data_IF_171803197138
#
_entry.id   IF_171803197138
#
_cell.length_a   1.000
_cell.length_b   1.000
_cell.length_c   1.000
_cell.angle_alpha   90.00
_cell.angle_beta   90.00
_cell.angle_gamma   90.00
#
_symmetry.space_group_name_H-M   'P 1'
#
loop_
_entity.id
_entity.type
_entity.pdbx_description
1 polymer ?
#
# COMPACT_ATOMS: atom_id res chain seq x y z
N UNK A 1 -16.30 -0.61 30.39
CA UNK A 1 -15.07 -0.65 30.20
C UNK A 1 -14.59 -0.06 28.91
N UNK A 2 -13.72 0.65 28.49
CA UNK A 2 -13.26 1.17 27.26
C UNK A 2 -13.00 -0.74 26.52
N UNK A 3 -12.86 -1.03 25.28
CA UNK A 3 -12.40 -2.03 25.13
C UNK A 3 -11.13 -1.32 24.53
N UNK A 4 -9.91 -2.40 24.75
CA UNK A 4 -8.69 -2.65 24.22
C UNK A 4 -8.29 -2.49 22.68
N UNK A 5 -8.08 -1.61 22.20
CA UNK A 5 -7.99 -1.67 20.38
C UNK A 5 -6.47 -2.02 19.86
N UNK A 6 -6.80 -2.84 18.69
CA UNK A 6 -5.68 -3.80 18.32
C UNK A 6 -5.48 -2.55 16.85
N UNK A 7 -3.98 -2.50 16.35
CA UNK A 7 -4.27 -2.07 14.57
C UNK A 7 -3.06 -3.15 14.43
N UNK A 8 -3.55 -3.69 13.00
CA UNK A 8 -2.51 -4.68 12.87
C UNK A 8 -2.88 -3.58 10.85
N UNK A 9 -1.78 -4.19 9.97
CA UNK A 9 -1.41 -3.94 8.65
C UNK A 9 -0.79 -4.93 7.76
N UNK A 10 -0.76 -4.99 6.57
CA UNK A 10 -0.02 -5.70 5.64
C UNK A 10 1.10 -4.38 5.15
N UNK A 11 2.08 -4.74 4.58
CA UNK A 11 2.67 -4.26 3.42
C UNK A 11 1.62 -3.95 2.36
N UNK A 12 1.73 -2.01 1.77
CA UNK A 12 1.30 -2.37 0.81
C UNK A 12 1.59 -2.78 -0.30
N UNK A 13 0.80 -3.53 -1.62
CA UNK A 13 1.54 -3.64 -2.13
C UNK A 13 1.50 -3.59 -3.67
N UNK A 14 2.78 -3.96 -4.58
CA UNK A 14 2.93 -2.87 -5.68
C UNK A 14 2.17 -3.63 -6.74
N UNK A 15 1.28 -2.56 -7.27
CA UNK A 15 0.55 -3.52 -8.76
C UNK A 15 1.16 -3.49 -10.09
N UNK A 16 2.83 -3.61 -9.64
CA UNK A 16 3.37 -4.07 -11.87
C UNK A 16 3.20 -5.18 -12.07
N UNK A 17 2.73 -6.06 -11.20
CA UNK A 17 1.85 -7.67 -11.79
C UNK A 17 1.21 -8.27 -10.63
N UNK A 18 0.96 -9.52 -11.46
CA UNK A 18 -0.01 -10.25 -10.78
C UNK A 18 0.74 -10.78 -8.88
N UNK A 19 -0.45 -10.59 -7.95
CA UNK A 19 0.06 -11.49 -6.56
C UNK A 19 0.09 -12.67 -7.10
N UNK A 20 0.85 -12.99 -6.24
CA UNK A 20 1.67 -14.36 -6.27
C UNK A 20 1.40 -15.08 -4.27
N UNK A 21 1.67 -16.22 -4.05
CA UNK A 21 1.56 -17.08 -3.37
C UNK A 21 2.07 -15.80 -1.95
N UNK A 22 3.33 -15.23 -1.96
CA UNK A 22 4.07 -14.56 -1.14
C UNK A 22 2.93 -13.59 -0.33
N UNK A 23 2.37 -12.92 -1.14
CA UNK A 23 1.52 -12.21 -1.28
C UNK A 23 0.21 -12.27 -0.09
N UNK A 24 -0.21 -13.35 -0.90
CA UNK A 24 -1.61 -14.37 -0.06
C UNK A 24 -1.11 -14.60 1.23
N UNK A 25 0.08 -15.37 1.51
CA UNK A 25 0.70 -16.23 2.70
C UNK A 25 0.84 -14.67 3.43
N UNK A 26 1.05 -13.16 3.44
CA UNK A 26 1.94 -12.24 4.14
C UNK A 26 0.00 -11.71 5.14
N UNK A 27 -0.75 -11.82 4.05
CA UNK A 27 -1.96 -10.87 4.06
C UNK A 27 -2.96 -12.23 5.15
N UNK A 28 -2.49 -13.37 5.23
CA UNK A 28 -3.47 -14.57 5.97
C UNK A 28 -2.85 -14.68 7.22
N UNK A 29 -1.51 -14.20 7.11
CA UNK A 29 -0.80 -14.49 8.68
C UNK A 29 -1.52 -13.02 9.61
N UNK A 30 -1.22 -11.73 8.58
CA UNK A 30 -2.43 -10.62 9.40
C UNK A 30 -3.61 -10.83 9.74
N UNK A 31 -4.35 -11.30 8.68
CA UNK A 31 -6.21 -11.99 8.81
C UNK A 31 -6.11 -12.85 10.36
N UNK A 32 -5.11 -13.59 10.25
CA UNK A 32 -5.30 -14.43 11.64
C UNK A 32 -4.59 -13.71 12.72
N UNK A 33 -4.22 -13.32 12.84
CA UNK A 33 -3.99 -11.94 14.11
C UNK A 33 -4.92 -11.75 14.34
N UNK A 34 -5.54 -10.74 13.20
CA UNK A 34 -6.64 -10.20 12.98
C UNK A 34 -8.12 -10.26 13.66
N UNK A 35 -7.46 -11.25 13.66
CA UNK A 35 -9.17 -12.51 13.85
C UNK A 35 -8.97 -13.21 15.17
N UNK A 36 -7.82 -13.56 16.02
CA UNK A 36 -7.28 -13.80 17.13
C UNK A 36 -7.71 -12.28 18.10
N UNK A 37 -7.72 -11.56 18.05
CA UNK A 37 -7.89 -10.21 18.54
C UNK A 37 -9.56 -10.15 18.65
N UNK A 38 -10.11 -10.17 17.79
CA UNK A 38 -11.32 -10.03 17.26
C UNK A 38 -11.81 -11.46 18.29
N UNK A 39 -11.57 -12.10 18.78
CA UNK A 39 -11.72 -13.39 19.77
C UNK A 39 -11.84 -12.87 20.72
N UNK A 40 -10.69 -12.31 21.21
CA UNK A 40 -10.23 -11.55 22.48
C UNK A 40 -10.91 -10.27 22.92
N UNK A 41 -12.41 -10.30 22.02
CA UNK A 41 -13.17 -9.22 22.42
C UNK A 41 -12.27 -7.49 22.59
N UNK A 42 -11.49 -7.84 21.69
CA UNK A 42 -10.22 -5.96 21.32
C UNK A 42 -11.25 -5.56 20.53
N UNK A 43 -11.16 -4.45 20.02
CA UNK A 43 -11.95 -3.29 19.09
C UNK A 43 -10.35 -3.34 17.64
N UNK A 44 -10.68 -4.26 16.43
CA UNK A 44 -9.75 -4.48 15.61
C UNK A 44 -9.62 -3.37 14.47
N UNK A 45 -8.84 -2.99 13.96
CA UNK A 45 -8.29 -1.77 12.76
C UNK A 45 -7.62 -2.76 11.82
N UNK A 46 -7.74 -4.07 10.48
CA UNK A 46 -7.02 -4.20 9.78
C UNK A 46 -6.84 -3.66 8.39
N UNK A 47 -5.58 -3.37 8.23
CA UNK A 47 -5.52 -2.18 6.89
C UNK A 47 -4.73 -2.47 5.83
N UNK A 48 -5.15 -3.06 5.14
CA UNK A 48 -4.10 -3.87 3.82
C UNK A 48 -4.20 -2.37 2.40
N UNK A 49 -3.46 -2.56 1.78
CA UNK A 49 -3.61 -1.39 0.31
C UNK A 49 -2.74 -1.91 -0.99
N UNK A 50 -2.53 -0.86 -1.93
CA UNK A 50 -1.92 -1.08 -2.90
C UNK A 50 -0.96 0.40 -2.95
N UNK A 51 0.72 0.31 -3.43
CA UNK A 51 1.35 1.28 -3.71
C UNK A 51 1.63 1.45 -5.53
N UNK A 52 0.47 2.43 -5.49
CA UNK A 52 0.21 2.61 -7.02
C UNK A 52 1.30 3.84 -7.73
N UNK A 53 2.54 4.12 -7.08
CA UNK A 53 3.53 5.35 -7.83
C UNK A 53 4.33 4.42 -7.80
N UNK A 54 5.22 4.96 -9.13
CA UNK A 54 6.69 4.76 -9.27
C UNK A 54 6.84 4.35 -10.86
N UNK A 55 8.06 4.60 -11.21
CA UNK A 55 8.36 4.58 -12.55
C UNK A 55 8.34 3.26 -13.54
N UNK A 56 8.17 1.90 -13.05
CA UNK A 56 7.42 0.88 -13.19
C UNK A 56 6.13 1.11 -14.13
N UNK A 57 5.51 1.68 -12.94
CA UNK A 57 4.23 1.65 -13.13
C UNK A 57 4.01 2.50 -14.57
N UNK A 58 4.37 3.60 -14.23
CA UNK A 58 4.29 5.02 -15.59
C UNK A 58 4.84 4.07 -16.81
N UNK A 59 5.79 4.01 -17.17
CA UNK A 59 6.50 2.55 -18.46
C UNK A 59 5.56 1.26 -18.50
N UNK A 60 4.94 0.98 -17.64
CA UNK A 60 4.24 0.42 -18.11
C UNK A 60 2.83 0.62 -18.85
N UNK A 61 2.32 1.92 -17.99
CA UNK A 61 1.02 2.25 -18.27
C UNK A 61 1.65 3.10 -19.73
N UNK A 62 2.46 3.55 -19.91
CA UNK A 62 3.59 4.72 -21.64
C UNK A 62 3.39 3.33 -22.62
N UNK A 63 3.96 1.72 -22.03
CA UNK A 63 3.81 0.74 -23.27
C UNK A 63 2.62 0.35 -23.92
N UNK A 64 1.70 0.51 -22.82
CA UNK A 64 0.11 0.23 -23.18
C UNK A 64 -0.64 1.73 -23.76
N UNK A 65 0.21 2.84 -23.82
CA UNK A 65 -0.85 3.52 -24.57
C UNK A 65 -1.76 4.48 -23.40
N UNK A 66 -1.72 4.21 -22.13
CA UNK A 66 -2.97 4.53 -21.29
C UNK A 66 -2.04 5.07 -19.67
N UNK A 67 -2.79 5.83 -19.66
CA UNK A 67 -2.70 6.39 -18.05
C UNK A 67 -2.31 5.53 -17.03
N UNK A 68 -1.37 6.17 -15.79
CA UNK A 68 -0.99 4.98 -14.18
C UNK A 68 -2.24 4.76 -13.90
N UNK A 69 -3.21 5.40 -14.33
CA UNK A 69 -4.37 5.03 -13.26
C UNK A 69 -5.00 4.13 -13.86
N UNK A 70 -5.22 3.96 -15.19
CA UNK A 70 -6.04 3.55 -15.74
C UNK A 70 -5.11 1.98 -15.94
N UNK A 71 -4.15 1.53 -15.49
CA UNK A 71 -2.83 0.50 -15.70
C UNK A 71 -3.29 0.02 -14.61
N UNK A 72 -3.34 0.43 -13.40
CA UNK A 72 -3.50 -0.12 -12.06
C UNK A 72 -4.32 -0.15 -12.07
N UNK A 73 -5.91 0.21 -12.10
CA UNK A 73 -7.20 -0.35 -11.97
C UNK A 73 -7.55 -1.47 -11.88
N UNK A 74 -6.94 -1.99 -12.70
CA UNK A 74 -7.40 -3.74 -12.81
C UNK A 74 -6.89 -4.50 -12.27
N UNK A 75 -5.60 -4.13 -11.92
CA UNK A 75 -4.36 -4.89 -11.03
C UNK A 75 -4.81 -5.06 -9.75
N UNK A 76 -5.64 -3.97 -8.79
CA UNK A 76 -5.69 -3.64 -7.56
C UNK A 76 -7.64 -4.48 -7.55
N UNK A 77 -8.44 -4.60 -8.41
CA UNK A 77 -9.23 -4.96 -8.39
C UNK A 77 -9.00 -6.46 -8.24
N UNK A 78 -8.10 -7.08 -8.93
CA UNK A 78 -7.18 -8.23 -8.65
C UNK A 78 -7.24 -8.72 -7.64
N UNK A 79 -6.33 -7.66 -6.51
CA UNK A 79 -5.94 -7.96 -5.10
C UNK A 79 -7.48 -7.45 -4.59
N UNK A 80 -8.39 -7.23 -5.08
CA UNK A 80 -9.38 -7.52 -3.75
C UNK A 80 -10.16 -8.50 -3.92
N UNK A 81 -9.87 -9.14 -5.42
CA UNK A 81 -10.98 -10.13 -5.25
C UNK A 81 -10.26 -11.39 -4.94
N UNK A 82 -8.56 -11.34 -5.00
CA UNK A 82 -7.88 -12.39 -4.34
C UNK A 82 -8.47 -12.58 -3.05
N UNK A 83 -8.37 -11.21 -1.51
CA UNK A 83 -9.02 -11.27 -0.48
C UNK A 83 -10.35 -11.62 -0.49
N UNK A 84 -10.81 -11.24 -1.14
CA UNK A 84 -12.46 -11.55 -1.01
C UNK A 84 -12.56 -13.08 -1.32
N UNK A 85 -11.94 -13.74 -2.36
CA UNK A 85 -11.66 -15.41 -2.35
C UNK A 85 -11.01 -16.22 -1.26
N UNK A 86 -10.16 -15.62 -0.77
CA UNK A 86 -9.21 -15.95 0.48
C UNK A 86 -10.24 -15.70 2.17
N UNK A 87 -11.53 -14.87 2.04
CA UNK A 87 -11.84 -14.44 3.30
C UNK A 87 -11.16 -13.42 4.06
N UNK A 88 -10.20 -12.59 3.06
CA UNK A 88 -9.57 -11.76 4.45
C UNK A 88 -10.65 -10.67 5.04
N UNK A 89 -10.44 -10.60 6.40
CA UNK A 89 -11.37 -9.84 7.43
C UNK A 89 -10.67 -7.87 7.30
N UNK A 90 -10.37 -7.49 6.67
CA UNK A 90 -9.76 -6.54 6.34
C UNK A 90 -10.72 -5.28 6.13
N UNK A 91 -10.57 -3.98 7.39
CA UNK A 91 -11.58 -3.30 7.28
C UNK A 91 -11.69 -2.15 6.39
N UNK A 92 -10.38 -1.90 6.06
CA UNK A 92 -9.94 -0.90 4.69
C UNK A 92 -9.25 -1.43 3.98
N UNK A 93 -8.99 -0.70 2.45
CA UNK A 93 -7.85 -1.13 1.66
C UNK A 93 -7.89 0.15 1.24
N UNK A 94 -6.46 1.08 1.27
CA UNK A 94 -5.77 2.10 0.66
C UNK A 94 -4.92 2.01 -0.17
N UNK A 95 -5.59 3.17 -0.87
CA UNK A 95 -4.51 2.88 -2.27
C UNK A 95 -4.09 4.65 -1.87
N UNK A 96 -2.75 4.17 -2.85
CA UNK A 96 -1.76 5.43 -2.48
C UNK A 96 -2.36 6.66 -3.50
N UNK A 97 -3.14 6.28 -4.23
CA UNK A 97 -4.00 7.06 -5.98
C UNK A 97 -5.28 8.03 -5.14
N UNK A 98 -5.35 7.22 -3.69
CA UNK A 98 -6.59 7.88 -3.21
C UNK A 98 -6.22 9.20 -3.01
N UNK A 99 -7.72 10.56 -3.08
CA UNK A 99 -7.59 11.68 -2.42
C UNK A 99 -7.04 11.84 -0.85
N UNK A 100 -8.08 10.78 -0.26
CA UNK A 100 -7.73 11.11 1.04
C UNK A 100 -6.49 10.20 1.32
N UNK A 101 -5.52 9.53 0.84
CA UNK A 101 -4.01 9.33 1.13
C UNK A 101 -3.41 10.71 0.71
N UNK A 102 -3.32 11.24 -0.62
CA UNK A 102 -3.23 12.35 -0.68
C UNK A 102 -2.74 13.25 -0.10
N UNK A 103 -4.14 13.70 0.46
CA UNK A 103 -4.34 15.17 1.77
C UNK A 103 -3.54 15.10 2.66
N UNK A 104 -3.65 14.13 3.62
CA UNK A 104 -2.59 12.89 4.55
C UNK A 104 -1.14 13.25 4.26
N UNK A 105 -0.46 12.48 3.52
CA UNK A 105 0.80 13.02 3.41
C UNK A 105 1.12 14.18 2.93
N UNK A 106 0.53 15.20 2.48
CA UNK A 106 0.84 16.27 1.81
C UNK A 106 0.48 17.52 3.17
N UNK A 107 -0.27 16.96 3.45
CA UNK A 107 -0.08 17.86 5.44
C UNK A 107 1.11 17.48 6.05
N UNK A 108 1.74 16.30 6.53
CA UNK A 108 2.46 15.75 7.02
C UNK A 108 3.49 16.13 6.70
N UNK A 109 3.80 16.30 5.00
CA UNK A 109 5.01 16.68 4.15
C UNK A 109 5.09 18.18 4.44
N UNK A 110 4.22 19.25 4.77
CA UNK A 110 4.08 20.87 5.44
C UNK A 110 4.75 20.68 6.34
N UNK A 111 4.33 19.81 7.28
CA UNK A 111 4.69 19.77 9.06
C UNK A 111 6.18 19.67 8.94
N UNK A 112 6.91 18.77 8.47
CA UNK A 112 8.04 18.39 8.50
C UNK A 112 8.75 19.35 7.77
N UNK A 113 8.39 20.11 7.04
CA UNK A 113 9.15 20.63 5.82
C UNK A 113 9.21 22.20 6.48
N UNK A 114 7.76 22.51 7.09
CA UNK A 114 8.11 23.71 8.09
C UNK A 114 9.10 23.71 9.65
N UNK A 115 9.19 22.62 10.12
CA UNK A 115 10.52 22.00 10.97
C UNK A 115 11.51 22.36 10.41
N UNK A 116 12.03 22.53 8.88
CA UNK A 116 13.45 22.17 8.24
C UNK A 116 14.05 21.05 8.78
N UNK A 117 12.95 20.03 8.63
CA UNK A 117 13.50 18.39 8.05
C UNK A 117 13.76 17.88 6.82
N UNK A 118 12.90 18.72 6.15
CA UNK A 118 13.06 18.44 4.57
C UNK A 118 14.02 19.81 4.00
N UNK A 119 14.67 19.28 3.12
CA UNK A 119 15.63 20.37 2.17
C UNK A 119 15.78 19.71 0.83
N UNK A 120 15.82 20.63 -0.12
CA UNK A 120 16.71 20.17 -1.36
C UNK A 120 18.01 19.70 -1.57
N UNK A 121 18.19 18.68 -1.36
CA UNK A 121 19.57 17.86 -2.04
C UNK A 121 19.75 17.56 -3.07
N UNK A 122 20.94 17.36 -3.44
CA UNK A 122 21.72 16.70 -5.01
C UNK A 122 22.39 15.46 -4.83
N UNK A 123 21.97 13.86 -5.12
CA UNK A 123 22.60 12.67 -5.01
C UNK A 123 23.29 12.10 -6.09
N UNK A 124 24.40 11.85 -6.41
CA UNK A 124 24.81 11.40 -7.41
C UNK A 124 25.47 10.19 -7.20
N UNK A 125 24.88 8.87 -8.01
CA UNK A 125 24.39 7.30 -8.21
C UNK A 125 24.29 6.53 -8.79
N UNK A 126 25.02 5.30 -9.09
CA UNK A 126 24.40 4.43 -9.82
C UNK A 126 22.68 3.77 -10.03
N UNK A 127 21.87 4.14 -10.53
CA UNK A 127 20.56 4.04 -10.27
C UNK A 127 20.25 2.57 -10.99
N UNK A 128 19.59 1.95 -10.21
CA UNK A 128 19.10 0.26 -11.35
C UNK A 128 17.13 0.63 -11.36
N UNK A 129 17.30 1.08 -12.17
CA UNK A 129 15.34 1.21 -12.70
C UNK A 129 14.49 0.12 -12.75
N UNK A 130 14.92 -1.44 -12.61
CA UNK A 130 14.12 -2.24 -12.08
C UNK A 130 14.55 -2.61 -10.34
N UNK A 131 14.78 -2.15 -9.94
CA UNK A 131 15.50 -2.25 -8.41
C UNK A 131 14.69 -1.15 -7.73
N UNK A 132 14.66 -0.32 -8.69
CA UNK A 132 14.34 1.42 -7.83
C UNK A 132 15.06 1.85 -6.89
N UNK A 133 16.29 1.21 -6.70
CA UNK A 133 17.59 1.84 -6.06
C UNK A 133 18.50 2.64 -6.40
N UNK A 134 19.38 3.19 -5.63
CA UNK A 134 20.28 3.29 -6.24
C UNK A 134 21.09 2.22 -5.28
N UNK A 135 22.75 2.12 -6.26
CA UNK A 135 23.85 1.55 -5.62
C UNK A 135 25.24 2.08 -5.36
#
# INVERSE_FOLDING_TARGET
MDKKSFYITTPIYYPSAKLHIGHAYCTTIADSVARFHRLADEEVFFLTGSDEHGQKIQQKAEEQGITPIEYVNPIVAGFQNLWKLLNISNDDFIRTTEKRHEKVVQEVFRRIYAKGDIYKGAYTGLYCTPCESYW
#
